data_IF_411520229103
#
_entry.id   IF_411520229103
#
_cell.length_a   1.000
_cell.length_b   1.000
_cell.length_c   1.000
_cell.angle_alpha   90.00
_cell.angle_beta   90.00
_cell.angle_gamma   90.00
#
_symmetry.space_group_name_H-M   'P 1'
#
loop_
_entity.id
_entity.type
_entity.pdbx_description
1 polymer ?
#
# COMPACT_ATOMS: atom_id res chain seq x y z
N UNK A 1 -7.66 30.21 -21.62
CA UNK A 1 -7.50 30.64 -20.06
C UNK A 1 -6.35 30.03 -19.53
N UNK A 2 -5.78 30.88 -19.00
CA UNK A 2 -4.78 30.61 -17.78
C UNK A 2 -4.92 29.28 -16.77
N UNK A 3 -4.14 28.66 -17.02
CA UNK A 3 -4.83 27.48 -16.30
C UNK A 3 -4.12 27.57 -14.60
N UNK A 4 -5.53 27.71 -13.41
CA UNK A 4 -4.48 28.01 -12.27
C UNK A 4 -4.27 27.05 -12.08
N UNK A 5 -2.68 27.59 -11.53
CA UNK A 5 -1.71 26.79 -10.62
C UNK A 5 -2.63 25.72 -9.56
N UNK A 6 -2.22 24.63 -9.33
CA UNK A 6 -2.92 23.54 -8.03
C UNK A 6 -1.64 23.37 -7.24
N UNK A 7 -2.18 23.48 -5.81
CA UNK A 7 -1.92 22.81 -4.61
C UNK A 7 -2.67 21.52 -4.42
N UNK A 8 -1.42 20.49 -4.43
CA UNK A 8 -1.85 19.17 -3.30
C UNK A 8 -1.48 18.94 -2.51
N UNK A 9 -2.56 18.82 -1.28
CA UNK A 9 -2.12 18.38 0.14
C UNK A 9 -2.87 17.52 0.64
N UNK A 10 -1.55 16.32 0.60
CA UNK A 10 -1.47 15.06 1.25
C UNK A 10 -1.50 14.82 2.36
N UNK A 11 -2.48 14.05 3.52
CA UNK A 11 -2.42 14.01 4.54
C UNK A 11 -2.01 12.19 4.63
N UNK A 12 -0.84 12.06 5.68
CA UNK A 12 0.00 10.87 5.07
C UNK A 12 0.05 9.93 6.60
N UNK A 13 0.64 8.99 6.70
CA UNK A 13 0.99 7.87 7.50
C UNK A 13 1.95 8.28 8.57
N UNK A 14 3.15 8.93 8.08
CA UNK A 14 4.56 8.97 8.68
C UNK A 14 5.22 10.51 7.74
N UNK A 15 6.59 10.81 7.74
CA UNK A 15 7.44 11.27 7.56
C UNK A 15 7.92 10.90 6.01
N UNK A 16 8.12 11.27 4.96
CA UNK A 16 8.51 11.04 3.66
C UNK A 16 9.35 9.85 3.70
N UNK A 17 10.48 9.80 4.17
CA UNK A 17 11.71 9.23 4.15
C UNK A 17 11.64 8.29 5.41
N UNK A 18 10.60 8.07 6.18
CA UNK A 18 10.89 7.28 7.45
C UNK A 18 10.14 5.69 6.94
N UNK A 19 9.15 5.49 5.87
CA UNK A 19 8.68 4.45 4.99
C UNK A 19 9.73 3.63 4.64
N UNK A 20 10.22 2.43 4.91
CA UNK A 20 11.48 1.68 3.95
C UNK A 20 10.60 1.07 2.99
N UNK A 21 9.38 1.38 3.01
CA UNK A 21 8.85 0.86 1.67
C UNK A 21 7.61 1.89 0.64
N UNK A 22 7.80 1.82 -0.34
CA UNK A 22 7.27 2.93 -1.41
C UNK A 22 6.17 2.24 -1.43
N UNK A 23 4.65 3.36 -0.88
CA UNK A 23 3.34 2.72 -0.80
C UNK A 23 2.32 3.39 -1.84
N UNK A 24 1.14 3.28 -2.15
CA UNK A 24 0.29 4.00 -3.17
C UNK A 24 0.61 5.54 -2.98
N UNK A 25 0.31 5.89 -1.43
CA UNK A 25 0.10 7.30 -1.22
C UNK A 25 1.89 8.01 -1.73
N UNK A 26 3.12 7.62 -1.88
CA UNK A 26 3.92 7.91 -2.43
C UNK A 26 4.14 8.13 -4.01
N UNK A 27 3.69 6.87 -4.39
CA UNK A 27 3.06 7.35 -5.55
C UNK A 27 2.14 7.89 -6.25
N UNK A 28 1.12 8.10 -5.75
CA UNK A 28 0.24 9.37 -6.09
C UNK A 28 0.91 10.85 -5.54
N UNK A 29 1.56 11.04 -4.96
CA UNK A 29 2.40 12.28 -4.43
C UNK A 29 3.53 12.69 -5.72
N UNK A 30 4.06 11.36 -6.07
CA UNK A 30 4.52 11.96 -7.60
C UNK A 30 4.27 12.21 -8.49
N UNK A 31 3.05 11.14 -9.08
CA UNK A 31 2.48 11.36 -9.74
C UNK A 31 1.86 12.89 -9.91
N UNK A 32 1.05 13.63 -8.75
CA UNK A 32 0.50 14.60 -9.16
C UNK A 32 1.38 16.01 -9.22
N UNK A 33 3.15 15.48 -8.30
CA UNK A 33 4.20 16.33 -8.73
C UNK A 33 4.43 16.76 -10.05
N UNK A 34 4.11 15.35 -11.01
CA UNK A 34 4.60 15.74 -12.13
C UNK A 34 3.72 16.28 -13.43
N UNK A 35 2.72 16.28 -12.65
CA UNK A 35 1.08 16.93 -13.61
C UNK A 35 1.53 18.48 -13.68
N UNK A 36 1.46 18.76 -15.09
CA UNK A 36 2.10 20.46 -15.83
C UNK A 36 0.93 20.97 -15.07
N UNK A 37 -0.12 20.97 -14.56
CA UNK A 37 -1.03 21.99 -13.64
C UNK A 37 -1.00 22.12 -12.03
N UNK A 38 -0.03 21.33 -11.67
CA UNK A 38 0.41 21.56 -10.16
C UNK A 38 1.88 22.17 -10.26
N UNK A 39 1.60 23.27 -9.41
CA UNK A 39 2.53 23.84 -8.54
C UNK A 39 3.69 23.21 -7.96
N UNK A 40 2.46 22.44 -6.66
CA UNK A 40 3.35 21.68 -5.59
C UNK A 40 2.37 20.63 -4.70
N UNK A 41 3.20 19.87 -4.32
CA UNK A 41 2.76 19.00 -3.39
C UNK A 41 2.80 18.93 -1.50
N UNK A 42 2.01 19.31 -1.19
CA UNK A 42 2.37 19.31 0.20
C UNK A 42 2.33 18.19 1.09
N UNK A 43 3.14 17.65 1.41
CA UNK A 43 3.22 16.06 2.46
C UNK A 43 2.93 15.98 4.19
N UNK A 44 1.78 16.25 4.31
CA UNK A 44 1.70 16.84 5.86
C UNK A 44 0.86 15.38 6.61
N UNK A 45 1.74 15.24 7.93
CA UNK A 45 2.30 13.83 8.45
C UNK A 45 2.41 14.32 9.54
N UNK A 46 1.99 13.24 10.58
CA UNK A 46 2.49 13.29 12.14
C UNK A 46 3.91 12.74 12.11
N UNK A 47 4.78 13.17 13.13
CA UNK A 47 6.08 13.52 13.35
C UNK A 47 6.27 13.27 14.84
N UNK A 48 6.41 12.25 15.61
CA UNK A 48 6.16 11.81 17.17
C UNK A 48 7.70 12.68 17.36
N UNK A 49 8.97 12.80 17.02
CA UNK A 49 9.94 12.94 17.05
C UNK A 49 10.58 14.97 16.76
N UNK A 50 9.63 15.15 16.03
CA UNK A 50 10.13 16.71 15.12
C UNK A 50 10.25 17.90 16.20
N UNK A 51 11.45 18.89 16.33
CA UNK A 51 11.29 19.98 17.06
C UNK A 51 10.91 21.10 16.24
N UNK A 52 10.61 20.81 14.88
CA UNK A 52 10.31 22.05 14.30
C UNK A 52 9.35 21.89 13.66
N UNK A 53 8.41 22.72 13.20
CA UNK A 53 7.01 22.57 12.46
C UNK A 53 7.26 23.41 11.11
N UNK A 54 7.89 23.13 10.13
CA UNK A 54 8.46 24.07 8.77
C UNK A 54 8.67 23.04 8.18
N UNK A 55 8.36 23.61 6.52
CA UNK A 55 8.27 23.21 5.61
C UNK A 55 9.48 22.61 4.91
N UNK A 56 9.96 21.57 4.78
CA UNK A 56 11.38 20.74 4.17
C UNK A 56 10.87 20.34 2.83
N UNK A 57 11.96 20.30 1.77
CA UNK A 57 11.94 19.96 0.19
C UNK A 57 12.49 18.80 0.71
N UNK A 58 11.37 17.54 0.21
CA UNK A 58 11.49 16.11 0.75
C UNK A 58 12.00 15.24 -1.19
N UNK A 59 11.47 15.80 -1.88
CA UNK A 59 11.69 15.19 -3.15
C UNK A 59 10.84 15.93 -4.41
N UNK A 60 11.51 16.31 -5.38
CA UNK A 60 11.15 17.22 -6.70
C UNK A 60 9.58 17.59 -6.41
N UNK A 61 9.61 18.83 -6.58
CA UNK A 61 7.69 18.99 -6.49
C UNK A 61 6.97 18.70 -5.17
N UNK A 62 8.33 18.19 -4.02
CA UNK A 62 7.05 17.81 -2.92
C UNK A 62 7.84 18.37 -1.52
N UNK A 63 7.17 19.07 -0.66
CA UNK A 63 7.52 19.94 0.29
C UNK A 63 6.55 18.79 1.69
N UNK A 64 7.42 18.33 2.44
CA UNK A 64 6.43 18.17 3.85
C UNK A 64 6.61 19.05 4.99
N UNK A 65 5.20 18.66 5.57
CA UNK A 65 5.30 19.94 6.62
C UNK A 65 5.06 18.37 7.95
N UNK A 66 5.59 18.73 8.69
CA UNK A 66 5.89 17.24 9.63
C UNK A 66 4.96 17.89 11.11
N UNK A 67 3.54 17.54 11.23
CA UNK A 67 3.19 18.15 12.41
C UNK A 67 3.42 17.38 13.70
N UNK A 68 3.63 17.81 14.84
CA UNK A 68 4.22 17.38 15.99
C UNK A 68 3.57 16.47 16.78
N UNK A 69 3.33 15.38 17.22
CA UNK A 69 2.34 14.42 18.30
C UNK A 69 2.02 14.76 19.36
N UNK A 70 1.36 14.29 20.06
CA UNK A 70 1.47 14.92 21.62
C UNK A 70 2.18 14.13 22.08
N UNK A 71 2.69 12.79 21.74
CA UNK A 71 2.90 11.83 22.47
C UNK A 71 4.05 10.87 21.34
N UNK A 72 5.11 10.60 21.74
CA UNK A 72 6.10 10.15 21.40
C UNK A 72 5.93 8.63 21.25
N UNK A 73 5.17 7.61 22.11
CA UNK A 73 5.21 6.29 22.51
C UNK A 73 3.93 5.98 21.39
N UNK A 74 4.04 4.93 20.18
CA UNK A 74 3.06 4.63 19.36
C UNK A 74 1.89 4.37 19.74
N UNK A 75 1.80 3.70 21.10
CA UNK A 75 0.56 3.57 21.39
C UNK A 75 -0.71 4.63 22.16
N UNK A 76 0.14 5.32 22.38
CA UNK A 76 -0.81 6.76 23.00
C UNK A 76 -0.80 8.06 21.67
N UNK A 77 -0.35 7.77 20.16
CA UNK A 77 -0.52 9.00 19.46
C UNK A 77 -1.75 8.94 19.00
N UNK A 78 -2.54 9.34 19.33
CA UNK A 78 -4.18 9.68 19.46
C UNK A 78 -4.33 10.84 19.13
N UNK A 79 -3.06 12.21 19.29
CA UNK A 79 -3.84 13.44 19.04
C UNK A 79 -4.01 13.83 17.34
N UNK A 80 -3.36 12.91 16.98
CA UNK A 80 -3.90 13.02 15.29
C UNK A 80 -4.99 12.84 14.95
N UNK A 81 -5.88 12.18 15.58
CA UNK A 81 -7.38 12.16 15.61
C UNK A 81 -8.65 12.97 16.44
N UNK A 82 -7.54 13.84 17.22
CA UNK A 82 -8.26 14.49 18.18
C UNK A 82 -8.25 16.33 18.05
N UNK A 83 -8.88 16.80 17.53
CA UNK A 83 -9.45 18.34 17.12
C UNK A 83 -8.42 19.45 17.87
N UNK A 84 -8.02 18.95 19.39
CA UNK A 84 -7.61 20.23 20.40
C UNK A 84 -6.36 19.87 20.36
N UNK A 85 -5.96 18.92 19.72
CA UNK A 85 -4.19 18.75 19.56
C UNK A 85 -3.71 18.85 18.50
N UNK A 86 -4.35 19.06 17.72
CA UNK A 86 -3.41 19.69 16.29
C UNK A 86 -4.16 20.77 15.62
N UNK A 87 -4.77 21.30 16.00
CA UNK A 87 -5.71 22.81 15.37
C UNK A 87 -4.63 24.03 14.69
N UNK A 88 -4.10 24.24 16.07
CA UNK A 88 -3.16 25.02 16.76
C UNK A 88 -1.62 24.91 15.53
N UNK A 89 -1.74 23.90 15.53
CA UNK A 89 -0.58 23.10 15.18
C UNK A 89 -0.17 23.63 13.24
N UNK A 90 -1.75 22.98 12.90
CA UNK A 90 -1.59 23.75 11.59
C UNK A 90 -1.87 25.03 10.61
N UNK A 91 -1.92 25.69 11.90
CA UNK A 91 -1.70 27.06 11.10
C UNK A 91 -0.60 27.78 10.79
N UNK A 92 0.59 27.07 10.06
CA UNK A 92 1.46 27.20 9.76
C UNK A 92 0.72 26.84 7.70
N UNK A 93 0.63 26.24 7.81
CA UNK A 93 -0.15 25.49 6.69
C UNK A 93 -1.36 26.13 5.83
N UNK A 94 -2.14 26.57 7.26
CA UNK A 94 -3.74 27.27 6.68
C UNK A 94 -2.99 28.59 5.98
N UNK A 95 -1.76 29.38 6.65
CA UNK A 95 -1.19 30.32 6.42
C UNK A 95 -0.77 30.38 5.03
N UNK A 96 0.21 29.57 4.45
CA UNK A 96 0.55 29.19 3.24
C UNK A 96 -0.61 29.20 2.34
N UNK A 97 -1.63 28.40 3.01
CA UNK A 97 -2.94 27.84 1.70
C UNK A 97 -4.03 29.07 1.15
N UNK A 98 -3.73 30.10 2.62
CA UNK A 98 -4.21 31.36 2.50
C UNK A 98 -4.15 32.50 1.29
N UNK A 99 -2.30 32.13 1.74
CA UNK A 99 -1.45 32.81 0.52
C UNK A 99 -1.92 32.21 -0.95
N UNK A 100 -1.42 31.22 -1.11
CA UNK A 100 -1.87 30.58 -2.19
C UNK A 100 -3.32 31.18 -2.57
N UNK A 101 -4.35 31.20 -2.66
CA UNK A 101 -5.68 31.35 -2.83
C UNK A 101 -6.00 33.01 -3.27
N UNK A 102 -4.96 33.68 -2.28
CA UNK A 102 -4.65 35.06 -2.86
C UNK A 102 -4.12 35.40 -4.32
N UNK A 103 -3.26 34.40 -4.91
CA UNK A 103 -2.80 34.33 -5.78
C UNK A 103 -3.66 33.70 -6.65
N UNK A 104 -4.76 33.04 -6.36
CA UNK A 104 -5.92 32.53 -7.51
C UNK A 104 -5.12 30.92 -7.85
N UNK A 105 -4.65 30.40 -6.90
CA UNK A 105 -4.20 29.20 -7.15
C UNK A 105 -5.32 28.03 -6.46
N UNK A 106 -5.54 26.80 -7.16
CA UNK A 106 -6.18 26.54 -6.56
C UNK A 106 -5.64 24.88 -5.27
N UNK A 107 -6.78 24.93 -4.38
CA UNK A 107 -6.27 23.89 -3.18
C UNK A 107 -6.85 22.55 -3.17
N UNK A 108 -6.34 21.32 -3.58
CA UNK A 108 -7.18 20.08 -3.06
C UNK A 108 -6.38 19.20 -1.82
N UNK A 109 -7.47 18.44 -1.24
CA UNK A 109 -6.81 17.96 -0.23
C UNK A 109 -7.24 16.64 -0.14
N UNK A 110 -6.14 15.80 -0.07
CA UNK A 110 -6.09 14.14 -0.06
C UNK A 110 -5.71 13.67 0.93
N UNK A 111 -6.90 12.83 1.46
CA UNK A 111 -6.70 11.89 2.56
C UNK A 111 -5.95 10.69 2.24
N UNK A 112 -4.92 10.37 2.23
CA UNK A 112 -4.46 8.85 2.61
C UNK A 112 -4.75 8.12 3.90
N UNK A 113 -5.27 8.37 4.91
CA UNK A 113 -5.44 8.10 5.90
C UNK A 113 -6.16 8.51 6.95
N UNK A 114 -7.11 8.49 7.65
CA UNK A 114 -8.04 9.27 8.69
C UNK A 114 -7.09 10.11 9.62
N UNK A 115 -6.19 10.91 9.38
CA UNK A 115 -5.18 11.65 10.67
C UNK A 115 -5.92 12.98 10.06
N UNK A 116 -6.38 14.11 11.14
CA UNK A 116 -5.96 15.15 11.05
C UNK A 116 -7.79 15.60 10.49
N UNK A 117 -8.83 15.26 10.82
CA UNK A 117 -10.17 14.88 10.07
C UNK A 117 -10.55 16.11 9.99
N UNK A 118 -10.17 17.16 10.77
CA UNK A 118 -10.70 18.90 10.99
C UNK A 118 -10.12 19.84 9.78
N UNK A 119 -9.29 18.92 9.42
CA UNK A 119 -8.13 20.02 8.23
C UNK A 119 -8.89 20.11 7.15
N UNK A 120 -10.20 18.96 6.81
CA UNK A 120 -10.91 19.15 5.64
C UNK A 120 -12.04 20.41 6.10
N UNK A 121 -12.39 21.17 7.42
CA UNK A 121 -13.03 22.08 7.55
C UNK A 121 -12.66 23.32 7.77
N UNK A 122 -11.15 23.04 8.27
CA UNK A 122 -10.18 24.35 8.41
C UNK A 122 -10.01 25.45 7.48
N UNK A 123 -10.18 25.10 6.13
CA UNK A 123 -9.86 26.05 4.44
C UNK A 123 -11.02 25.42 3.78
N UNK A 124 -11.38 26.39 2.62
CA UNK A 124 -12.25 26.42 1.59
C UNK A 124 -11.74 25.80 0.34
N UNK A 125 -11.09 23.91 0.38
CA UNK A 125 -10.96 23.39 0.04
C UNK A 125 -11.84 23.24 -1.81
N UNK A 126 -11.05 23.29 -3.02
CA UNK A 126 -11.36 23.17 -4.21
C UNK A 126 -12.16 22.17 -4.33
N UNK A 127 -11.11 21.07 -3.15
CA UNK A 127 -11.42 19.42 -3.82
C UNK A 127 -11.14 18.67 -2.08
N UNK A 128 -12.21 17.73 -1.55
CA UNK A 128 -11.63 16.98 -0.54
C UNK A 128 -12.06 15.88 -1.44
N UNK A 129 -10.60 14.84 -1.20
CA UNK A 129 -10.71 13.67 -1.60
C UNK A 129 -10.22 12.39 -0.52
N UNK A 130 -10.53 11.20 -0.74
CA UNK A 130 -10.11 10.55 0.24
C UNK A 130 -10.15 8.74 -0.20
N UNK A 131 -8.60 8.74 -0.85
CA UNK A 131 -7.71 7.25 -0.82
C UNK A 131 -8.15 6.45 -0.01
N UNK A 132 -8.86 5.84 0.37
CA UNK A 132 -9.36 4.42 1.22
C UNK A 132 -8.34 3.23 0.67
N UNK A 133 -7.39 2.91 1.15
CA UNK A 133 -6.52 2.31 0.78
C UNK A 133 -5.98 0.85 1.77
N UNK A 134 -6.61 1.01 3.20
CA UNK A 134 -6.77 0.09 3.99
C UNK A 134 -8.00 0.14 5.17
N UNK A 135 -8.10 -1.04 5.92
CA UNK A 135 -9.07 -1.10 7.02
C UNK A 135 -8.34 -0.46 8.29
N UNK A 136 -7.91 0.63 8.72
CA UNK A 136 -7.56 1.56 9.47
C UNK A 136 -7.99 1.33 10.83
N UNK A 137 -9.19 1.31 11.07
CA UNK A 137 -9.84 0.92 12.31
C UNK A 137 -9.62 -0.44 13.02
N UNK A 138 -9.06 -1.81 11.83
CA UNK A 138 -8.84 -3.20 12.05
C UNK A 138 -7.49 -3.40 12.60
N UNK A 139 -7.67 -4.23 14.04
CA UNK A 139 -6.43 -4.74 14.10
C UNK A 139 -5.21 -5.60 13.01
N UNK A 140 -3.82 -5.08 12.86
CA UNK A 140 -3.68 -5.86 11.61
C UNK A 140 -3.16 -7.71 12.50
N UNK A 141 -3.17 -7.67 13.83
CA UNK A 141 -2.73 -9.26 14.35
C UNK A 141 -3.89 -9.71 14.46
N UNK A 142 -5.14 -9.53 13.83
CA UNK A 142 -6.46 -10.04 14.26
C UNK A 142 -6.65 -10.28 16.40
N UNK A 143 -6.26 -9.80 16.94
CA UNK A 143 -6.00 -10.00 18.21
C UNK A 143 -6.54 -8.50 18.69
N UNK A 144 -7.80 -8.25 19.99
CA UNK A 144 -8.68 -6.79 20.32
C UNK A 144 -8.09 -7.08 22.05
N UNK A 145 -7.91 -5.79 22.73
CA UNK A 145 -7.98 -5.55 24.07
C UNK A 145 -8.63 -4.18 23.75
N UNK A 146 -8.59 -4.06 25.23
CA UNK A 146 -9.59 -2.75 25.39
C UNK A 146 -9.11 -1.34 24.76
N UNK A 147 -7.88 -1.01 25.23
CA UNK A 147 -6.79 -0.09 24.41
C UNK A 147 -7.11 0.12 22.78
N UNK A 148 -7.07 -1.01 22.14
CA UNK A 148 -7.06 -1.31 20.87
C UNK A 148 -8.89 -0.84 20.33
N UNK A 149 -9.41 -0.80 21.18
CA UNK A 149 -11.47 -1.21 20.79
C UNK A 149 -11.31 0.52 20.57
N UNK A 150 -10.70 0.96 21.88
CA UNK A 150 -11.05 2.43 22.56
C UNK A 150 -10.29 3.36 20.41
N UNK A 151 -9.14 2.60 20.24
CA UNK A 151 -8.39 3.51 19.14
C UNK A 151 -9.06 3.04 18.28
N UNK A 152 -9.82 1.85 18.02
CA UNK A 152 -10.97 1.50 16.73
C UNK A 152 -11.89 2.49 16.84
N UNK A 153 -12.60 3.06 17.83
CA UNK A 153 -13.86 3.75 17.97
C UNK A 153 -13.03 5.37 17.39
N UNK A 154 -12.10 5.99 18.10
CA UNK A 154 -11.16 6.96 17.81
C UNK A 154 -10.90 7.06 16.17
N UNK A 155 -10.43 6.15 15.76
CA UNK A 155 -10.29 6.22 13.73
C UNK A 155 -11.79 5.86 13.14
N UNK A 156 -12.51 5.56 13.51
CA UNK A 156 -13.75 5.16 12.73
C UNK A 156 -14.56 6.14 13.08
N UNK A 157 -14.48 7.20 14.05
CA UNK A 157 -14.98 8.76 14.10
C UNK A 157 -14.48 9.54 13.17
N UNK A 158 -13.15 9.19 12.93
CA UNK A 158 -12.40 10.56 12.77
C UNK A 158 -12.61 10.13 10.89
N UNK A 159 -12.42 8.75 10.45
CA UNK A 159 -12.61 8.36 9.31
C UNK A 159 -14.18 8.66 8.51
N UNK A 160 -15.05 8.49 9.45
CA UNK A 160 -16.83 8.82 9.33
C UNK A 160 -16.80 10.63 8.87
N UNK A 161 -15.80 11.48 9.59
CA UNK A 161 -16.07 12.67 8.98
C UNK A 161 -15.23 12.92 7.90
N UNK A 162 -14.15 12.46 7.43
CA UNK A 162 -13.48 12.86 6.51
C UNK A 162 -14.56 12.00 5.23
N UNK A 163 -15.35 10.92 5.35
CA UNK A 163 -16.29 9.94 4.20
C UNK A 163 -17.14 11.46 4.35
N UNK A 164 -18.22 12.09 5.24
CA UNK A 164 -18.52 12.87 5.13
C UNK A 164 -18.49 14.07 4.17
N UNK A 165 -17.30 14.32 4.63
CA UNK A 165 -16.59 15.96 3.80
C UNK A 165 -16.04 15.43 2.50
N UNK A 166 -15.42 14.76 2.14
CA UNK A 166 -15.25 14.61 0.98
C UNK A 166 -15.69 13.94 -0.27
N UNK A 167 -15.59 14.84 -1.45
CA UNK A 167 -16.54 15.10 -3.06
C UNK A 167 -16.11 14.07 -3.52
N UNK A 168 -15.19 12.71 -3.34
CA UNK A 168 -14.66 12.10 -3.99
C UNK A 168 -13.79 10.96 -3.23
N UNK A 169 -14.54 9.76 -3.34
CA UNK A 169 -13.38 8.55 -2.28
C UNK A 169 -12.98 7.61 -3.48
N UNK A 170 -11.97 7.32 -3.20
CA UNK A 170 -11.52 5.65 -4.23
C UNK A 170 -11.03 4.94 -2.98
N UNK A 171 -11.23 3.45 -3.25
CA UNK A 171 -11.55 2.29 -2.19
C UNK A 171 -10.20 1.12 -3.33
N UNK A 172 -9.06 1.19 -2.50
CA UNK A 172 -7.90 -0.20 -3.24
C UNK A 172 -8.62 -1.25 -3.13
N UNK A 173 -9.66 -1.65 -2.91
CA UNK A 173 -10.38 -2.86 -2.71
C UNK A 173 -12.02 -3.06 -2.95
N UNK A 174 -12.81 -3.82 -3.36
CA UNK A 174 -14.43 -3.56 -3.64
C UNK A 174 -14.50 -3.83 -2.27
N UNK A 175 -14.34 -4.84 -1.05
CA UNK A 175 -14.25 -4.71 0.49
C UNK A 175 -14.51 -3.80 1.04
N UNK A 176 -13.52 -2.72 0.85
CA UNK A 176 -13.12 -1.29 1.13
C UNK A 176 -14.26 -0.20 0.66
N UNK A 177 -14.57 -0.56 -0.70
CA UNK A 177 -15.62 0.12 -1.58
C UNK A 177 -17.09 0.23 -0.26
N UNK A 178 -17.88 -1.00 -0.23
CA UNK A 178 -18.22 -1.61 -0.18
C UNK A 178 -18.74 -1.09 1.51
N UNK A 179 -17.60 -1.33 2.76
CA UNK A 179 -17.46 -0.60 3.85
C UNK A 179 -17.75 1.01 3.72
N UNK A 180 -17.05 1.27 3.08
CA UNK A 180 -17.51 3.14 2.93
C UNK A 180 -18.59 3.80 2.66
N UNK A 181 -19.17 2.40 1.34
CA UNK A 181 -20.49 3.03 0.83
C UNK A 181 -21.27 2.81 2.07
N UNK A 182 -21.26 1.77 2.79
CA UNK A 182 -22.21 1.76 4.16
C UNK A 182 -22.58 2.83 5.04
N UNK A 183 -21.83 3.63 4.87
CA UNK A 183 -21.54 4.95 6.13
C UNK A 183 -22.19 5.81 5.05
N UNK A 184 -22.30 6.02 3.91
CA UNK A 184 -23.03 7.02 3.30
C UNK A 184 -24.16 7.38 3.56
N UNK A 185 -24.74 8.31 3.19
CA UNK A 185 -26.37 8.34 3.50
C UNK A 185 -26.76 7.79 1.40
N UNK A 186 -27.61 7.08 1.52
CA UNK A 186 -28.22 7.39 0.16
C UNK A 186 -28.38 7.56 -0.84
N UNK A 187 -28.00 7.48 -1.62
CA UNK A 187 -28.06 7.97 -3.18
C UNK A 187 -26.55 9.33 -3.39
N UNK A 188 -25.56 8.77 -2.69
CA UNK A 188 -24.23 9.73 -2.98
C UNK A 188 -23.76 8.66 -3.63
N UNK A 189 -23.12 9.13 -5.10
CA UNK A 189 -22.90 8.34 -6.33
C UNK A 189 -21.03 8.73 -5.73
N UNK A 190 -20.33 8.73 -4.94
CA UNK A 190 -18.92 9.34 -5.15
C UNK A 190 -17.85 8.23 -4.57
N UNK A 191 -18.04 7.17 -4.63
CA UNK A 191 -17.48 5.72 -4.39
C UNK A 191 -16.99 5.29 -5.21
N UNK A 192 -15.82 5.13 -5.41
CA UNK A 192 -15.28 4.34 -6.41
C UNK A 192 -13.88 3.27 -6.10
N UNK A 193 -14.05 1.93 -6.91
CA UNK A 193 -12.86 1.43 -6.46
C UNK A 193 -11.53 1.41 -7.58
N UNK A 194 -9.96 1.62 -7.56
CA UNK A 194 -9.38 1.69 -7.92
C UNK A 194 -8.37 1.13 -6.99
N UNK A 195 -8.29 -0.62 -7.66
CA UNK A 195 -6.89 -1.13 -7.08
C UNK A 195 -5.60 -0.77 -7.08
N UNK A 196 -4.99 -1.16 -6.07
CA UNK A 196 -3.41 -1.05 -6.26
C UNK A 196 -2.68 -1.11 -7.75
N UNK A 197 -1.27 -0.76 -7.78
CA UNK A 197 -0.92 -0.65 -8.82
C UNK A 197 0.46 -1.22 -8.62
N UNK A 198 1.01 -1.15 -9.82
CA UNK A 198 2.79 -1.66 -9.64
C UNK A 198 3.31 0.02 -10.92
N UNK A 199 4.85 0.03 -10.39
CA UNK A 199 6.08 0.36 -11.50
C UNK A 199 6.12 -0.39 -12.56
N UNK A 200 5.23 -0.79 -13.64
CA UNK A 200 5.15 -1.47 -14.96
C UNK A 200 6.77 -1.52 -15.10
N UNK A 201 7.31 -0.36 -15.55
CA UNK A 201 8.91 -0.72 -16.67
C UNK A 201 9.94 -1.16 -15.09
N UNK A 202 10.15 -0.46 -14.17
CA UNK A 202 10.66 -0.80 -12.83
C UNK A 202 10.45 -2.62 -12.95
N UNK A 203 9.98 -3.75 -12.92
CA UNK A 203 9.66 -4.89 -13.14
C UNK A 203 10.08 -6.01 -14.45
N UNK A 204 9.19 -5.25 -15.52
CA UNK A 204 9.00 -5.70 -16.18
C UNK A 204 10.73 -5.54 -17.58
N UNK A 205 11.56 -4.63 -17.29
CA UNK A 205 12.57 -3.66 -17.70
C UNK A 205 13.93 -4.72 -17.17
N UNK A 206 13.90 -5.03 -16.28
CA UNK A 206 14.68 -5.88 -15.64
C UNK A 206 15.94 -6.32 -15.76
N UNK A 207 16.70 -6.75 -16.19
CA UNK A 207 17.87 -7.78 -17.33
C UNK A 207 18.90 -7.98 -16.41
N UNK A 208 19.44 -7.46 -14.77
CA UNK A 208 20.26 -7.90 -14.09
C UNK A 208 20.12 -9.35 -13.87
N UNK A 209 21.45 -9.56 -13.86
CA UNK A 209 22.23 -10.83 -13.91
C UNK A 209 21.79 -11.26 -12.00
N UNK A 210 20.75 -12.43 -11.62
CA UNK A 210 20.94 -12.42 -10.23
C UNK A 210 22.34 -13.14 -10.11
N UNK A 211 22.18 -12.51 -8.71
CA UNK A 211 23.06 -13.11 -7.20
C UNK A 211 22.28 -14.61 -6.97
N UNK A 212 23.27 -15.18 -7.79
CA UNK A 212 22.16 -17.00 -7.19
C UNK A 212 22.93 -17.34 -5.81
N UNK A 213 24.05 -16.84 -5.54
CA UNK A 213 24.81 -17.15 -4.19
C UNK A 213 23.77 -17.43 -3.37
N UNK A 214 23.19 -15.88 -2.72
CA UNK A 214 21.59 -15.94 -1.76
C UNK A 214 21.36 -17.28 -1.78
N UNK A 215 20.88 -18.19 -3.05
CA UNK A 215 20.61 -19.38 -3.04
C UNK A 215 21.25 -20.72 -2.59
N UNK A 216 22.63 -20.52 -2.03
CA UNK A 216 23.23 -21.45 -1.24
C UNK A 216 23.35 -22.55 -1.94
N UNK A 217 23.81 -22.93 -3.40
CA UNK A 217 24.08 -23.33 -4.06
C UNK A 217 22.77 -24.84 -4.65
N UNK A 218 21.44 -23.83 -3.93
CA UNK A 218 20.16 -24.89 -4.23
C UNK A 218 20.45 -24.41 -5.36
N UNK A 219 19.15 -25.58 -6.43
CA UNK A 219 18.81 -25.78 -7.54
C UNK A 219 17.53 -25.94 -8.08
N UNK A 220 16.71 -26.19 -6.88
CA UNK A 220 15.19 -26.18 -7.23
C UNK A 220 14.78 -24.98 -7.05
N UNK A 221 13.03 -25.55 -7.54
CA UNK A 221 12.08 -24.17 -7.44
C UNK A 221 12.71 -22.79 -6.44
N UNK A 222 12.45 -21.91 -6.74
CA UNK A 222 12.08 -20.54 -5.65
C UNK A 222 10.78 -19.94 -5.69
N UNK A 223 10.21 -20.28 -4.48
CA UNK A 223 8.94 -19.94 -4.06
C UNK A 223 9.73 -18.47 -3.24
N UNK A 224 9.00 -17.36 -4.13
CA UNK A 224 8.90 -16.08 -2.74
C UNK A 224 8.50 -15.30 -2.46
N UNK A 225 8.81 -14.57 -1.41
CA UNK A 225 7.66 -13.57 -0.79
C UNK A 225 8.89 -12.47 -0.78
N UNK A 226 7.99 -11.22 -1.03
CA UNK A 226 8.91 -9.85 -1.00
C UNK A 226 7.97 -9.08 -0.46
N UNK A 227 9.10 -8.01 0.62
CA UNK A 227 8.01 -7.09 1.52
C UNK A 227 7.78 -7.00 2.60
N UNK A 228 7.31 -6.09 3.65
CA UNK A 228 7.03 -6.82 4.80
C UNK A 228 6.43 -7.47 5.29
N UNK A 229 7.40 -8.55 6.48
CA UNK A 229 6.94 -9.61 6.99
C UNK A 229 6.26 -9.47 8.17
N UNK A 230 5.12 -9.33 8.01
CA UNK A 230 4.29 -9.09 9.16
C UNK A 230 3.22 -10.20 9.81
N UNK A 231 2.40 -10.24 10.76
CA UNK A 231 1.58 -11.45 11.48
C UNK A 231 0.72 -11.63 10.91
N UNK A 232 0.00 -10.58 10.06
CA UNK A 232 -1.32 -11.41 8.61
C UNK A 232 -0.58 -12.47 7.51
N UNK A 233 0.71 -12.65 7.74
CA UNK A 233 1.06 -13.84 6.93
C UNK A 233 1.11 -15.21 7.79
N UNK A 234 1.07 -16.54 6.96
CA UNK A 234 0.76 -17.59 7.16
C UNK A 234 2.03 -18.47 7.15
N UNK A 235 2.67 -18.25 8.07
CA UNK A 235 4.28 -18.53 8.35
C UNK A 235 3.93 -20.31 8.36
N UNK A 236 3.04 -20.70 9.83
CA UNK A 236 2.79 -22.23 9.26
C UNK A 236 2.64 -23.32 8.16
N UNK A 237 1.37 -22.17 7.24
CA UNK A 237 1.47 -22.66 5.86
C UNK A 237 2.69 -23.12 4.94
N UNK A 238 3.61 -22.23 5.42
CA UNK A 238 4.62 -22.26 4.15
C UNK A 238 5.65 -23.25 5.10
N UNK A 239 5.79 -23.11 6.47
CA UNK A 239 6.59 -24.46 7.40
C UNK A 239 5.97 -25.82 7.19
N UNK A 240 5.13 -26.20 6.70
CA UNK A 240 4.43 -27.36 6.26
C UNK A 240 4.42 -27.88 4.68
N UNK A 241 4.89 -26.88 3.84
CA UNK A 241 5.13 -26.65 2.51
C UNK A 241 6.71 -27.17 2.65
N UNK A 242 7.60 -26.12 3.50
CA UNK A 242 8.92 -26.36 3.38
C UNK A 242 9.50 -28.04 3.70
N UNK A 243 8.79 -28.61 4.54
CA UNK A 243 9.05 -30.12 4.99
C UNK A 243 8.43 -30.75 3.73
N UNK A 244 7.75 -30.29 3.48
CA UNK A 244 6.86 -31.71 2.32
C UNK A 244 7.82 -31.68 0.64
N UNK A 245 8.31 -30.22 0.52
CA UNK A 245 9.46 -29.78 -0.11
C UNK A 245 10.52 -29.33 0.04
N UNK A 246 11.43 -30.50 -0.06
CA UNK A 246 12.78 -30.13 1.12
C UNK A 246 13.56 -29.50 -0.52
N UNK A 247 13.52 -29.94 -1.72
CA UNK A 247 13.48 -29.54 -3.06
C UNK A 247 13.67 -28.11 -2.90
N UNK A 248 12.48 -27.52 -2.83
CA UNK A 248 12.29 -26.47 -3.32
C UNK A 248 12.94 -24.89 -2.19
N UNK A 249 13.50 -23.84 -2.94
CA UNK A 249 13.52 -22.85 -1.73
C UNK A 249 12.76 -21.53 -1.22
N UNK A 250 12.62 -21.76 -0.25
CA UNK A 250 11.39 -20.33 0.44
C UNK A 250 12.33 -19.22 0.44
N UNK A 251 12.54 -18.05 0.02
CA UNK A 251 12.83 -17.13 -0.01
C UNK A 251 11.79 -15.81 0.27
N UNK A 252 12.30 -15.73 1.59
CA UNK A 252 11.57 -14.23 2.24
C UNK A 252 12.65 -13.00 2.31
N UNK A 253 12.09 -11.99 1.13
CA UNK A 253 12.99 -10.54 1.21
C UNK A 253 12.52 -9.41 1.61
N UNK A 254 12.91 -8.41 3.04
CA UNK A 254 11.92 -7.75 2.95
C UNK A 254 12.54 -8.01 5.01
N UNK A 255 11.81 -5.99 5.62
CA UNK A 255 12.20 -6.56 6.65
C UNK A 255 10.90 -7.08 7.89
N UNK A 256 11.96 -7.36 8.92
CA UNK A 256 10.70 -8.22 9.82
C UNK A 256 9.86 -7.40 10.68
N UNK A 257 8.88 -7.51 10.33
CA UNK A 257 7.89 -6.58 11.46
C UNK A 257 6.88 -7.37 11.86
N UNK A 258 7.23 -9.03 12.55
CA UNK A 258 6.22 -9.65 12.93
C UNK A 258 6.52 -9.17 14.39
N UNK A 259 7.01 -8.38 15.09
CA UNK A 259 7.36 -8.23 16.33
C UNK A 259 7.67 -9.38 17.67
N UNK A 260 8.78 -10.45 16.89
CA UNK A 260 9.47 -11.69 17.85
C UNK A 260 7.92 -12.73 17.55
N UNK A 261 7.13 -12.87 16.40
CA UNK A 261 6.34 -13.74 16.16
C UNK A 261 6.94 -14.95 16.04
N UNK A 262 6.67 -16.25 17.30
CA UNK A 262 7.83 -17.44 17.25
C UNK A 262 7.60 -18.24 15.68
N UNK A 263 6.09 -18.68 14.97
CA UNK A 263 5.99 -19.17 13.95
C UNK A 263 7.13 -18.85 12.51
N UNK A 264 7.46 -16.98 12.63
CA UNK A 264 8.36 -16.92 11.47
C UNK A 264 9.65 -17.19 12.26
N UNK A 265 10.08 -17.47 13.40
CA UNK A 265 11.46 -17.98 13.99
C UNK A 265 11.64 -19.16 14.07
N UNK A 266 10.28 -20.15 13.90
CA UNK A 266 10.72 -21.63 13.79
C UNK A 266 10.61 -21.75 12.42
N UNK A 267 10.04 -21.20 11.18
CA UNK A 267 10.06 -21.21 10.03
C UNK A 267 11.20 -20.92 9.42
N UNK A 268 12.24 -20.11 9.88
CA UNK A 268 13.52 -19.93 9.36
C UNK A 268 14.77 -20.98 9.69
N UNK A 269 14.54 -21.87 10.95
CA UNK A 269 15.10 -22.39 10.91
C UNK A 269 15.49 -24.06 9.63
N UNK A 270 14.32 -24.41 9.15
CA UNK A 270 14.39 -24.97 8.14
C UNK A 270 15.41 -24.16 7.21
N UNK A 271 16.42 -25.60 6.17
CA UNK A 271 17.66 -25.14 5.67
C UNK A 271 17.18 -25.18 4.23
N UNK A 272 15.87 -25.06 3.65
CA UNK A 272 15.51 -24.84 2.91
C UNK A 272 14.68 -23.30 2.32
N UNK A 273 14.62 -22.31 3.49
CA UNK A 273 14.32 -21.12 3.60
C UNK A 273 15.20 -20.42 3.88
N UNK A 274 15.27 -19.26 3.46
CA UNK A 274 16.09 -17.98 3.28
C UNK A 274 15.66 -16.63 3.52
N UNK A 275 16.16 -16.15 4.30
CA UNK A 275 15.76 -14.94 4.63
C UNK A 275 16.47 -13.54 4.28
N UNK A 276 16.74 -12.62 3.59
CA UNK A 276 17.76 -11.93 2.85
C UNK A 276 17.54 -11.02 3.79
N UNK A 277 17.04 -10.45 4.92
CA UNK A 277 16.67 -9.09 6.05
C UNK A 277 15.82 -7.95 4.93
N UNK A 278 16.04 -6.69 4.99
CA UNK A 278 15.76 -5.99 3.97
C UNK A 278 16.64 -5.81 2.90
N UNK A 279 15.81 -4.74 1.93
CA UNK A 279 16.34 -4.90 0.25
C UNK A 279 15.64 -3.15 0.30
N UNK A 280 16.49 -2.32 -0.70
CA UNK A 280 16.32 -0.83 -1.04
C UNK A 280 15.34 -1.36 -2.35
N UNK A 281 13.77 -0.69 -2.54
CA UNK A 281 13.12 -0.82 -2.91
C UNK A 281 13.73 -1.03 -4.98
N UNK A 282 15.09 -0.36 -4.97
CA UNK A 282 16.00 -0.17 -6.46
C UNK A 282 16.29 -2.00 -6.63
N UNK A 283 16.36 -2.64 -5.30
CA UNK A 283 17.20 -4.12 -5.86
C UNK A 283 16.23 -5.41 -6.25
N UNK A 284 15.00 -4.70 -5.53
CA UNK A 284 13.67 -5.57 -5.36
C UNK A 284 13.62 -6.22 -6.69
N UNK A 285 13.74 -5.96 -8.28
CA UNK A 285 13.89 -6.40 -9.05
C UNK A 285 14.84 -7.67 -9.56
N UNK A 286 16.27 -7.06 -8.76
CA UNK A 286 17.35 -8.27 -8.47
C UNK A 286 16.71 -9.33 -7.97
N UNK A 287 15.60 -9.58 -6.47
CA UNK A 287 15.66 -10.45 -6.14
C UNK A 287 14.33 -11.45 -6.58
N UNK A 288 13.40 -10.27 -7.41
CA UNK A 288 12.68 -11.03 -8.29
C UNK A 288 12.89 -12.05 -9.49
N UNK A 289 14.35 -11.60 -10.25
CA UNK A 289 14.89 -12.60 -10.77
C UNK A 289 14.76 -14.31 -10.12
N UNK A 290 15.60 -14.19 -8.65
CA UNK A 290 15.69 -15.58 -8.51
C UNK A 290 14.45 -16.18 -8.67
N UNK A 291 13.21 -15.84 -8.23
CA UNK A 291 11.95 -16.40 -7.48
C UNK A 291 11.39 -16.97 -8.86
N UNK A 292 11.09 -17.88 -9.04
CA UNK A 292 9.94 -19.15 -10.19
C UNK A 292 8.66 -18.74 -9.58
N UNK A 293 7.97 -18.94 -8.19
CA UNK A 293 6.83 -18.54 -8.35
C UNK A 293 6.78 -17.37 -7.35
N UNK A 294 6.04 -16.27 -7.38
CA UNK A 294 5.60 -15.40 -6.20
C UNK A 294 4.64 -15.77 -4.85
N UNK A 295 4.81 -16.21 -3.81
CA UNK A 295 3.71 -16.28 -2.86
C UNK A 295 3.34 -15.48 -1.82
N UNK A 296 2.12 -15.35 -1.80
CA UNK A 296 1.31 -14.36 -0.64
C UNK A 296 0.36 -15.54 0.52
N UNK A 297 0.93 -15.64 1.27
CA UNK A 297 0.46 -16.72 2.43
C UNK A 297 -0.20 -16.16 3.35
N UNK A 298 -1.37 -15.15 2.94
CA UNK A 298 -1.80 -14.80 3.72
C UNK A 298 -3.05 -15.40 4.54
N UNK A 299 -3.08 -15.15 6.30
CA UNK A 299 -4.01 -15.71 7.17
C UNK A 299 -5.48 -14.96 6.92
N UNK A 300 -6.63 -16.04 7.32
CA UNK A 300 -8.20 -15.90 7.14
C UNK A 300 -8.11 -14.99 8.21
N UNK A 301 -8.59 -13.79 8.00
CA UNK A 301 -8.70 -12.81 8.79
C UNK A 301 -9.51 -11.41 8.31
N UNK A 302 -10.60 -10.80 9.47
CA UNK A 302 -11.39 -9.30 8.76
C UNK A 302 -10.19 -8.51 7.71
N UNK A 303 -9.03 -8.62 8.42
CA UNK A 303 -7.95 -7.33 7.78
C UNK A 303 -7.41 -7.62 6.62
N UNK A 304 -7.30 -8.83 5.90
CA UNK A 304 -6.70 -9.35 4.99
C UNK A 304 -8.05 -9.54 3.86
N UNK A 305 -9.65 -9.38 4.47
CA UNK A 305 -10.05 -9.39 3.30
C UNK A 305 -10.32 -8.40 2.69
N UNK A 306 -9.95 -6.97 3.23
CA UNK A 306 -9.88 -5.39 2.43
C UNK A 306 -8.48 -5.58 2.03
N UNK A 307 -7.38 -6.34 2.26
CA UNK A 307 -6.16 -6.17 1.43
C UNK A 307 -6.07 -6.30 -0.14
N UNK A 308 -5.91 -5.25 -1.02
CA UNK A 308 -5.21 -5.64 -2.12
C UNK A 308 -3.73 -5.93 -2.18
N UNK A 309 -2.76 -6.69 -2.56
CA UNK A 309 -1.62 -6.51 -2.46
C UNK A 309 -1.01 -5.89 -3.61
N UNK A 310 -0.33 -5.14 -3.14
CA UNK A 310 1.10 -4.42 -4.89
C UNK A 310 2.07 -5.90 -5.52
N UNK A 311 2.10 -6.84 -4.69
CA UNK A 311 2.71 -7.54 -4.71
C UNK A 311 2.46 -8.27 -5.71
N UNK A 312 1.43 -8.54 -5.73
CA UNK A 312 0.35 -9.45 -7.37
C UNK A 312 0.74 -8.73 -8.70
N UNK A 313 0.74 -7.76 -8.66
CA UNK A 313 1.37 -6.83 -9.95
C UNK A 313 2.53 -6.95 -10.03
N UNK A 314 3.64 -6.25 -9.35
CA UNK A 314 4.90 -6.21 -9.04
C UNK A 314 5.55 -8.12 -9.69
N UNK A 315 5.17 -9.31 -9.27
CA UNK A 315 5.27 -10.19 -10.11
C UNK A 315 5.04 -10.32 -10.97
N UNK A 316 3.66 -10.01 -11.24
CA UNK A 316 3.30 -10.60 -12.52
C UNK A 316 4.17 -9.45 -13.87
N UNK A 317 4.02 -7.93 -13.56
CA UNK A 317 5.06 -7.59 -14.29
C UNK A 317 6.55 -7.82 -14.42
N UNK A 318 7.07 -8.47 -13.35
CA UNK A 318 8.27 -9.65 -13.78
C UNK A 318 7.83 -11.01 -14.34
N UNK A 319 6.99 -10.86 -14.99
CA UNK A 319 6.40 -12.21 -16.07
C UNK A 319 6.61 -13.42 -14.75
N UNK A 320 6.12 -13.21 -13.48
CA UNK A 320 6.42 -14.29 -12.26
C UNK A 320 5.19 -14.45 -12.04
N UNK A 321 4.82 -16.37 -11.91
CA UNK A 321 3.29 -16.34 -11.66
C UNK A 321 3.33 -16.37 -10.58
N UNK A 322 1.98 -16.08 -9.69
CA UNK A 322 1.60 -15.81 -8.50
C UNK A 322 0.60 -16.75 -7.53
N UNK A 323 0.87 -17.49 -6.69
CA UNK A 323 -0.05 -18.49 -5.92
C UNK A 323 -0.33 -17.29 -4.49
N UNK A 324 -1.61 -17.14 -4.01
CA UNK A 324 -2.28 -16.36 -3.24
C UNK A 324 -3.48 -17.11 -2.59
N UNK A 325 -3.28 -17.22 -1.11
CA UNK A 325 -4.14 -17.08 -0.09
C UNK A 325 -4.74 -15.90 0.47
N UNK A 326 -6.13 -16.91 0.67
CA UNK A 326 -7.02 -15.72 1.66
C UNK A 326 -7.05 -14.59 1.86
N UNK A 327 -6.91 -13.55 0.54
CA UNK A 327 -7.31 -12.13 -0.02
C UNK A 327 -8.14 -12.78 -0.89
N UNK A 328 -9.38 -12.64 -0.56
CA UNK A 328 -10.62 -12.47 -1.69
C UNK A 328 -10.89 -11.03 -2.41
N UNK A 329 -10.35 -10.32 -2.31
CA UNK A 329 -10.59 -8.78 -3.24
C UNK A 329 -9.44 -9.61 -4.26
N UNK A 330 -8.58 -10.40 -4.57
CA UNK A 330 -7.40 -10.73 -5.48
C UNK A 330 -7.90 -12.16 -6.24
N UNK A 331 -9.78 -12.69 -5.72
CA UNK A 331 -10.19 -13.78 -6.33
C UNK A 331 -10.65 -13.47 -7.60
N UNK A 332 -11.13 -12.45 -7.69
CA UNK A 332 -11.39 -12.07 -9.46
C UNK A 332 -10.34 -12.19 -10.64
N UNK A 333 -8.85 -12.05 -10.14
CA UNK A 333 -7.81 -12.06 -11.12
C UNK A 333 -7.24 -13.67 -11.17
N UNK A 334 -8.31 -14.20 -10.81
CA UNK A 334 -7.86 -16.16 -10.60
C UNK A 334 -7.91 -16.25 -12.11
N UNK A 335 -6.52 -16.89 -12.44
CA UNK A 335 -6.41 -17.05 -14.23
C UNK A 335 -5.08 -18.04 -13.86
N UNK A 336 -5.55 -19.73 -14.67
CA UNK A 336 -4.50 -20.66 -14.68
C UNK A 336 -2.78 -20.00 -14.82
N UNK A 337 -2.37 -20.56 -14.51
CA UNK A 337 -0.74 -20.49 -14.77
C UNK A 337 -0.20 -19.07 -14.90
N UNK A 338 -0.84 -18.09 -14.12
CA UNK A 338 -0.86 -16.67 -13.99
C UNK A 338 -0.53 -16.59 -12.62
N UNK A 339 -1.93 -16.61 -11.61
CA UNK A 339 -2.53 -16.55 -10.65
C UNK A 339 -3.51 -17.19 -10.28
N UNK A 340 -3.03 -18.32 -9.00
CA UNK A 340 -4.05 -19.39 -7.95
C UNK A 340 -4.35 -18.79 -6.70
N UNK A 341 -5.52 -18.36 -7.22
CA UNK A 341 -6.02 -18.20 -5.76
C UNK A 341 -6.57 -19.48 -5.14
N UNK A 342 -6.29 -19.45 -3.39
CA UNK A 342 -6.56 -20.14 -2.56
C UNK A 342 -7.32 -19.97 -1.75
N UNK A 343 -8.54 -20.60 -1.34
CA UNK A 343 -9.24 -20.42 0.22
C UNK A 343 -9.04 -21.05 1.69
N UNK A 344 -8.11 -20.78 2.35
CA UNK A 344 -8.03 -21.66 3.08
C UNK A 344 -6.56 -21.41 3.57
N UNK A 345 -5.79 -22.21 4.18
CA UNK A 345 -4.67 -22.79 4.79
C UNK A 345 -4.27 -24.26 4.32
N UNK A 346 -4.67 -25.15 3.73
CA UNK A 346 -4.24 -26.60 3.48
C UNK A 346 -2.88 -26.71 2.53
N UNK A 347 -1.73 -27.00 3.13
CA UNK A 347 -0.17 -26.82 2.57
C UNK A 347 -0.72 -28.08 1.52
N UNK A 348 -1.28 -28.82 1.17
CA UNK A 348 -1.28 -29.72 0.10
C UNK A 348 -1.77 -29.10 -1.09
N UNK A 349 -3.15 -27.87 -0.70
CA UNK A 349 -3.79 -27.22 -1.99
C UNK A 349 -2.97 -26.19 -2.55
N UNK A 350 -1.90 -25.88 -1.46
CA UNK A 350 -0.85 -24.92 -1.61
C UNK A 350 0.06 -25.34 -2.62
N UNK A 351 0.68 -26.67 -2.02
CA UNK A 351 2.07 -27.02 -3.11
C UNK A 351 1.25 -27.67 -4.63
N UNK A 352 0.07 -28.14 -4.32
CA UNK A 352 -0.49 -28.01 -5.76
C UNK A 352 -0.55 -26.90 -6.75
N UNK A 353 -0.97 -25.72 -6.05
CA UNK A 353 -1.36 -24.58 -6.49
C UNK A 353 0.11 -23.66 -7.30
N UNK A 354 0.92 -24.15 -6.61
CA UNK A 354 2.58 -23.74 -6.91
C UNK A 354 3.19 -25.11 -7.90
N UNK A 355 2.90 -26.44 -7.72
CA UNK A 355 3.39 -27.22 -9.30
C UNK A 355 2.22 -26.97 -10.38
N UNK A 356 1.63 -26.36 -10.38
CA UNK A 356 0.89 -26.21 -11.72
C UNK A 356 1.02 -24.95 -12.13
N UNK A 357 1.32 -23.74 -11.76
CA UNK A 357 1.98 -22.49 -12.07
C UNK A 357 3.16 -22.65 -12.66
N UNK A 358 4.36 -23.25 -11.81
CA UNK A 358 5.29 -23.82 -12.61
C UNK A 358 5.04 -24.58 -13.76
N UNK A 359 4.33 -25.39 -13.88
CA UNK A 359 4.47 -26.13 -15.72
C UNK A 359 4.55 -25.08 -16.48
N UNK A 360 4.09 -23.85 -16.61
CA UNK A 360 4.47 -22.88 -17.38
C UNK A 360 4.80 -21.77 -17.00
N UNK A 361 5.74 -22.09 -16.22
CA UNK A 361 7.08 -20.43 -15.64
C UNK A 361 7.60 -20.23 -16.91
N UNK A 362 8.61 -21.09 -17.31
CA UNK A 362 9.37 -21.28 -18.66
C UNK A 362 9.11 -20.53 -20.26
N UNK A 363 7.67 -20.51 -20.21
CA UNK A 363 6.84 -20.22 -21.24
C UNK A 363 6.82 -18.99 -22.02
N UNK A 364 7.20 -18.14 -22.33
CA UNK A 364 7.18 -16.75 -23.08
C UNK A 364 6.10 -16.61 -23.23
N UNK A 365 5.16 -16.86 -23.82
CA UNK A 365 3.97 -16.61 -23.73
C UNK A 365 2.97 -16.38 -22.61
N UNK A 366 2.75 -17.03 -21.68
CA UNK A 366 2.58 -16.95 -20.32
C UNK A 366 2.97 -15.91 -19.75
N UNK A 367 4.38 -15.91 -19.17
CA UNK A 367 5.24 -14.59 -19.02
C UNK A 367 4.65 -13.04 -19.85
N UNK A 368 4.21 -13.15 -21.00
CA UNK A 368 3.92 -12.14 -21.55
C UNK A 368 2.48 -11.68 -21.46
N UNK A 369 1.82 -13.13 -21.60
CA UNK A 369 0.22 -12.45 -20.60
C UNK A 369 -0.07 -12.22 -19.24
N UNK A 370 1.14 -12.54 -18.48
CA UNK A 370 1.08 -11.63 -16.84
C UNK A 370 1.62 -10.60 -16.99
N UNK A 371 3.05 -9.84 -17.59
CA UNK A 371 3.57 -8.57 -18.04
C UNK A 371 1.89 -7.71 -18.30
N UNK A 372 0.96 -8.30 -19.63
CA UNK A 372 0.04 -7.63 -20.13
C UNK A 372 -0.72 -7.45 -19.33
N UNK A 373 -1.14 -8.38 -18.36
CA UNK A 373 -1.84 -7.83 -17.12
C UNK A 373 -1.22 -6.59 -15.79
N UNK A 374 -0.20 -6.98 -15.54
CA UNK A 374 0.31 -5.66 -14.99
C UNK A 374 0.40 -4.36 -15.46
N UNK A 375 0.72 -4.84 -16.92
CA UNK A 375 0.66 -3.23 -17.63
C UNK A 375 -0.78 -2.33 -17.33
N UNK A 376 -1.82 -2.77 -17.28
CA UNK A 376 -2.99 -2.00 -17.11
C UNK A 376 -3.10 -1.93 -15.86
N UNK A 377 -2.47 -1.93 -14.58
CA UNK A 377 -2.05 -1.97 -13.60
C UNK A 377 -1.32 -0.64 -13.36
N UNK A 378 -0.20 -0.12 -14.27
CA UNK A 378 0.31 0.84 -14.17
C UNK A 378 -0.25 2.08 -13.51
N UNK A 379 0.61 2.32 -12.39
CA UNK A 379 0.53 3.67 -11.55
C UNK A 379 -0.26 4.69 -12.61
N UNK A 380 0.44 5.19 -13.40
CA UNK A 380 0.18 6.21 -14.18
C UNK A 380 -1.08 6.20 -14.87
N UNK A 381 -1.52 4.70 -15.11
CA UNK A 381 -2.73 4.72 -15.64
C UNK A 381 -3.93 4.67 -14.43
N UNK A 382 -4.28 4.38 -13.34
CA UNK A 382 -4.64 4.15 -12.19
C UNK A 382 -5.08 5.70 -11.51
N UNK A 383 -3.71 6.67 -11.88
CA UNK A 383 -4.06 7.57 -11.14
C UNK A 383 -4.78 8.88 -11.92
N UNK A 384 -4.60 8.56 -13.56
CA UNK A 384 -5.46 9.05 -14.44
C UNK A 384 -6.68 9.00 -14.01
N UNK A 385 -6.94 7.64 -13.93
CA UNK A 385 -8.75 7.35 -13.46
C UNK A 385 -9.07 7.84 -12.49
N UNK A 386 -8.16 8.17 -11.19
CA UNK A 386 -8.67 8.70 -10.31
C UNK A 386 -8.75 9.81 -10.74
N UNK A 387 -8.03 10.58 -11.24
CA UNK A 387 -8.07 12.14 -11.51
C UNK A 387 -9.23 12.65 -12.46
N UNK A 388 -9.97 11.53 -13.15
CA UNK A 388 -11.32 11.48 -14.06
C UNK A 388 -12.48 11.31 -12.77
N UNK A 389 -11.99 10.37 -11.89
CA UNK A 389 -13.33 10.16 -10.97
C UNK A 389 -13.33 11.69 -9.84
N UNK A 390 -12.12 12.45 -9.35
CA UNK A 390 -12.32 13.55 -8.69
C UNK A 390 -12.73 14.68 -9.48
N UNK A 391 -12.75 14.43 -10.93
CA UNK A 391 -13.06 15.51 -11.71
C UNK A 391 -11.99 16.74 -11.81
N UNK A 392 -10.87 16.72 -11.04
CA UNK A 392 -9.54 17.59 -11.04
C UNK A 392 -8.99 17.90 -12.48
N UNK A 393 -9.12 16.82 -13.62
CA UNK A 393 -8.88 16.79 -15.11
C UNK A 393 -9.90 17.30 -15.64
N UNK A 394 -11.38 18.12 -15.55
CA UNK A 394 -12.32 18.36 -16.41
C UNK A 394 -12.16 19.64 -16.70
N UNK A 395 -11.30 20.97 -16.72
CA UNK A 395 -10.92 22.41 -16.71
C UNK A 395 -9.48 22.23 -18.05
N UNK A 396 -9.12 21.47 -18.06
CA UNK A 396 -8.20 21.51 -19.52
C UNK A 396 -8.84 21.39 -20.86
#
# INVERSE_FOLDING_TARGET
METKAMIHVIVATAEWGKDQLRYRRHRLAEFLAAQEETKEVIWVCPAPRTQRMEFQQVHSGIRQFAVKDLLQKKMFRFGRYTDVFYKHKLSPLLEELKSASARGERCCLWYTFPGFPLLSSLYPWDQVIYDCSDLWAAPISGRSNMLSEFRRKVIKTAELRIIERADSITCSSEYLHNEVDKKLTAGQEKVHTVENGVEYDLFSEHKAVPDRSILQGREGAVLGFIGGIKPKLDFKLIEEAALRKPDWTFLWVGPDATNGDTAFQELLKLSNVIWTGPADPKEVPHFMELIDVGIMPYKKSSYNQAVFPLKLFEFLAAGKPVVGSNLPSTSKMQKPYIYEYMEGNDHNDFITACEKVLEKDGDETYKEMRRNIARTQDWNVLFKQIMKYTGIQKHA
#
